data_IF_027071745306
#
_entry.id   IF_027071745306
#
_cell.length_a   1.000
_cell.length_b   1.000
_cell.length_c   1.000
_cell.angle_alpha   90.00
_cell.angle_beta   90.00
_cell.angle_gamma   90.00
#
_symmetry.space_group_name_H-M   'P 1'
#
loop_
_entity.id
_entity.type
_entity.pdbx_description
1 polymer ?
#
# COMPACT_ATOMS: atom_id res chain seq x y z
N UNK A 1 17.45 -28.20 4.92
CA UNK A 1 17.44 -28.34 3.56
C UNK A 1 15.79 -27.84 2.85
N UNK A 2 14.87 -27.32 3.67
CA UNK A 2 14.20 -27.07 3.50
C UNK A 2 14.09 -25.80 2.99
N UNK A 3 15.10 -24.55 3.64
CA UNK A 3 15.38 -23.40 3.55
C UNK A 3 15.85 -22.72 2.39
N UNK A 4 16.80 -23.71 2.16
CA UNK A 4 17.38 -23.43 0.69
C UNK A 4 16.58 -23.68 -0.74
N UNK A 5 15.39 -24.36 -0.71
CA UNK A 5 14.68 -24.76 -1.61
C UNK A 5 13.38 -23.37 -1.82
N UNK A 6 13.58 -22.69 -0.74
CA UNK A 6 12.15 -21.73 0.02
C UNK A 6 13.20 -20.84 -0.90
N UNK A 7 14.31 -19.89 -0.66
CA UNK A 7 15.28 -18.70 -1.10
C UNK A 7 15.12 -19.39 -2.74
N UNK A 8 15.21 -20.24 -2.77
CA UNK A 8 15.44 -20.10 -4.52
C UNK A 8 14.14 -20.16 -5.29
N UNK A 9 13.41 -20.66 -4.64
CA UNK A 9 11.55 -20.28 -4.70
C UNK A 9 11.44 -18.63 -5.18
N UNK A 10 11.75 -18.44 -4.12
CA UNK A 10 11.66 -16.96 -3.89
C UNK A 10 12.46 -16.07 -4.57
N UNK A 11 13.40 -16.17 -5.14
CA UNK A 11 14.30 -15.92 -5.94
C UNK A 11 13.79 -15.80 -7.31
N UNK A 12 13.28 -17.09 -7.65
CA UNK A 12 13.14 -17.51 -8.99
C UNK A 12 11.72 -16.45 -9.07
N UNK A 13 10.79 -16.21 -7.87
CA UNK A 13 9.45 -15.84 -7.91
C UNK A 13 10.02 -14.37 -8.35
N UNK A 14 11.10 -13.79 -7.79
CA UNK A 14 11.46 -12.16 -7.97
C UNK A 14 11.93 -11.95 -9.20
N UNK A 15 12.57 -13.03 -9.80
CA UNK A 15 12.71 -12.94 -11.39
C UNK A 15 11.78 -13.13 -12.39
N UNK A 16 10.50 -13.62 -11.55
CA UNK A 16 9.08 -14.12 -12.27
C UNK A 16 8.26 -12.42 -11.71
N UNK A 17 8.35 -12.13 -11.03
CA UNK A 17 7.61 -11.22 -10.29
C UNK A 17 7.09 -9.75 -11.09
N UNK A 18 6.91 -10.07 -12.62
CA UNK A 18 6.58 -8.87 -13.72
C UNK A 18 5.50 -9.23 -14.30
N UNK A 19 4.41 -8.73 -14.60
CA UNK A 19 3.85 -9.02 -15.60
C UNK A 19 3.81 -8.65 -16.57
N UNK A 20 4.49 -9.66 -17.51
CA UNK A 20 4.83 -9.81 -18.80
C UNK A 20 4.16 -10.21 -20.01
N UNK A 21 3.08 -8.71 -20.43
CA UNK A 21 1.90 -9.21 -21.27
C UNK A 21 2.14 -9.47 -22.39
N UNK A 22 1.54 -9.95 -22.82
CA UNK A 22 1.15 -10.56 -24.53
C UNK A 22 0.61 -9.78 -25.06
N UNK A 23 -0.07 -8.66 -24.48
CA UNK A 23 -1.08 -7.99 -25.50
C UNK A 23 -0.77 -6.69 -24.91
N UNK A 24 0.48 -5.73 -25.78
CA UNK A 24 0.58 -4.63 -25.20
C UNK A 24 -0.08 -3.69 -26.11
N UNK A 25 -0.68 -4.23 -27.12
CA UNK A 25 -1.58 -3.11 -27.79
C UNK A 25 -2.55 -2.75 -26.80
N UNK A 26 -3.34 -3.82 -26.11
CA UNK A 26 -4.29 -3.63 -25.17
C UNK A 26 -4.02 -2.44 -24.06
N UNK A 27 -3.21 -2.10 -23.43
CA UNK A 27 -2.41 -1.39 -21.94
C UNK A 27 -2.51 0.08 -23.20
N UNK A 28 -1.35 -0.39 -24.27
CA UNK A 28 -1.64 1.01 -24.90
C UNK A 28 -3.17 2.07 -25.04
N UNK A 29 -3.95 0.87 -25.81
CA UNK A 29 -5.05 1.39 -25.83
C UNK A 29 -5.89 2.41 -24.76
N UNK A 30 -5.69 1.18 -23.54
CA UNK A 30 -6.14 1.64 -22.21
C UNK A 30 -5.61 2.95 -21.36
N UNK A 31 -4.16 3.28 -22.19
CA UNK A 31 -3.44 4.59 -21.52
C UNK A 31 -3.51 5.31 -22.41
N UNK A 32 -4.83 5.57 -23.51
CA UNK A 32 -4.98 6.77 -24.28
C UNK A 32 -6.42 7.20 -23.47
N UNK A 33 -6.83 6.45 -22.65
CA UNK A 33 -8.70 7.07 -22.04
C UNK A 33 -8.13 7.77 -21.15
N UNK A 34 -9.42 8.61 -20.49
CA UNK A 34 -8.88 9.30 -19.53
C UNK A 34 -8.59 8.73 -18.09
N UNK A 35 -7.93 9.38 -17.31
CA UNK A 35 -7.24 8.37 -15.94
C UNK A 35 -8.59 7.91 -15.41
N UNK A 36 -9.65 8.68 -14.75
CA UNK A 36 -10.86 8.39 -14.21
C UNK A 36 -11.43 7.29 -15.02
N UNK A 37 -11.27 6.74 -16.32
CA UNK A 37 -12.53 6.02 -17.51
C UNK A 37 -11.41 4.81 -17.39
N UNK A 38 -10.25 4.55 -16.44
CA UNK A 38 -9.00 3.47 -16.87
C UNK A 38 -9.79 2.31 -15.83
N UNK A 39 -10.37 1.78 -15.56
CA UNK A 39 -10.95 0.96 -14.93
C UNK A 39 -11.98 -0.45 -15.61
N UNK A 40 -12.08 -1.71 -14.71
CA UNK A 40 -13.12 -2.63 -15.20
C UNK A 40 -12.63 -3.87 -14.56
N UNK A 41 -13.33 -5.24 -14.84
CA UNK A 41 -13.40 -6.55 -14.59
C UNK A 41 -11.58 -6.74 -14.64
N UNK A 42 -11.15 -7.28 -13.71
CA UNK A 42 -9.48 -7.78 -14.06
C UNK A 42 -9.43 -8.43 -15.33
N UNK A 43 -8.52 -8.09 -16.00
CA UNK A 43 -7.84 -9.19 -17.24
C UNK A 43 -7.22 -10.35 -16.55
N UNK A 44 -7.28 -11.34 -17.72
CA UNK A 44 -7.18 -12.96 -17.31
C UNK A 44 -5.44 -12.96 -16.75
N UNK A 45 -4.94 -12.08 -17.50
CA UNK A 45 -3.20 -12.28 -17.17
C UNK A 45 -2.90 -11.63 -15.99
N UNK A 46 -3.68 -10.61 -15.05
CA UNK A 46 -3.59 -10.29 -13.91
C UNK A 46 -4.03 -11.38 -12.97
N UNK A 47 -5.29 -11.41 -12.90
CA UNK A 47 -5.86 -12.92 -12.52
C UNK A 47 -5.08 -14.07 -12.27
N UNK A 48 -4.30 -14.25 -13.40
CA UNK A 48 -3.11 -15.73 -13.20
C UNK A 48 -1.96 -15.20 -12.60
N UNK A 49 -1.45 -14.17 -13.00
CA UNK A 49 -0.76 -13.77 -12.33
C UNK A 49 -0.43 -13.31 -10.42
N UNK A 50 -1.49 -12.77 -10.10
CA UNK A 50 -1.66 -12.48 -8.63
C UNK A 50 -2.10 -13.94 -7.75
N UNK A 51 -2.36 -14.60 -8.87
CA UNK A 51 -2.52 -16.41 -8.07
C UNK A 51 -1.58 -16.94 -8.12
N UNK A 52 -0.95 -16.75 -9.12
CA UNK A 52 0.37 -17.50 -8.73
C UNK A 52 1.72 -16.85 -7.34
N UNK A 53 1.29 -15.43 -7.36
CA UNK A 53 1.90 -14.57 -6.24
C UNK A 53 1.31 -15.32 -4.92
N UNK A 54 0.05 -15.12 -5.01
CA UNK A 54 -0.35 -15.99 -3.63
C UNK A 54 -0.44 -17.09 -3.79
N UNK A 55 0.11 -18.22 -4.26
CA UNK A 55 0.56 -19.65 -4.10
C UNK A 55 1.99 -19.78 -3.63
N UNK A 56 2.63 -18.97 -4.32
CA UNK A 56 3.95 -18.41 -3.75
C UNK A 56 4.26 -17.97 -1.97
N UNK A 57 3.35 -17.08 -1.91
CA UNK A 57 3.45 -16.79 -0.36
C UNK A 57 2.37 -17.55 0.27
N UNK A 58 2.05 -18.77 -0.27
CA UNK A 58 0.98 -19.70 0.92
C UNK A 58 -0.16 -18.81 1.35
N UNK A 59 -0.52 -18.11 0.45
CA UNK A 59 -2.15 -17.22 0.32
C UNK A 59 -3.09 -18.13 0.19
N UNK A 60 -4.19 -18.04 0.91
CA UNK A 60 -5.12 -19.36 0.44
C UNK A 60 -6.17 -18.89 -0.54
N UNK A 61 -5.92 -17.54 -0.63
CA UNK A 61 -6.98 -16.71 -1.92
C UNK A 61 -6.58 -17.20 -2.90
N UNK A 62 -8.02 -17.48 -3.55
CA UNK A 62 -8.06 -17.42 -5.05
C UNK A 62 -8.48 -16.13 -6.08
N UNK A 63 -7.88 -15.34 -6.61
CA UNK A 63 -8.50 -14.15 -7.19
C UNK A 63 -9.10 -14.74 -8.40
N UNK A 64 -10.37 -14.13 -8.79
CA UNK A 64 -11.34 -13.76 -9.96
C UNK A 64 -11.94 -12.51 -10.47
N UNK A 65 -11.98 -12.28 -11.73
CA UNK A 65 -12.48 -11.35 -12.17
C UNK A 65 -13.76 -10.86 -11.90
N UNK A 66 -14.11 -9.90 -11.21
CA UNK A 66 -15.15 -9.84 -10.85
C UNK A 66 -15.53 -8.06 -11.59
N UNK A 67 -17.02 -7.97 -11.66
CA UNK A 67 -17.54 -6.97 -12.61
C UNK A 67 -18.39 -6.06 -11.21
N UNK A 68 -17.28 -4.40 -10.87
CA UNK A 68 -17.97 -4.35 -9.91
C UNK A 68 -19.56 -3.28 -10.26
N UNK A 69 -20.13 -3.14 -8.82
CA UNK A 69 -21.86 -2.98 -8.93
C UNK A 69 -21.83 -1.71 -9.37
N UNK A 70 -22.97 -1.27 -9.81
CA UNK A 70 -23.19 0.02 -9.93
C UNK A 70 -22.85 1.50 -9.00
N UNK A 71 -23.59 0.80 -7.48
CA UNK A 71 -23.48 1.73 -6.43
C UNK A 71 -21.48 1.61 -6.35
N UNK A 72 -20.54 0.22 -6.58
CA UNK A 72 -19.78 0.68 -6.61
C UNK A 72 -18.38 1.32 -7.11
N UNK A 73 -19.48 1.40 -8.34
CA UNK A 73 -18.71 2.57 -9.47
C UNK A 73 -18.76 3.98 -9.00
N UNK A 74 -19.98 4.35 -8.66
CA UNK A 74 -20.57 4.90 -8.36
C UNK A 74 -19.53 6.15 -7.20
N UNK A 75 -18.97 5.22 -6.30
CA UNK A 75 -18.27 5.47 -4.71
C UNK A 75 -16.80 5.34 -5.14
N UNK A 76 -16.19 4.47 -6.39
CA UNK A 76 -15.31 4.80 -6.69
C UNK A 76 -15.16 5.95 -7.76
N UNK A 77 -15.92 6.48 -8.38
CA UNK A 77 -16.25 7.78 -8.79
C UNK A 77 -15.78 9.02 -8.11
N UNK A 78 -16.77 9.40 -6.90
CA UNK A 78 -16.48 9.98 -5.82
C UNK A 78 -15.48 9.73 -5.51
N UNK A 79 -14.84 8.56 -5.31
CA UNK A 79 -13.60 8.66 -4.26
C UNK A 79 -12.38 9.27 -5.37
N UNK A 80 -12.28 8.80 -6.98
CA UNK A 80 -11.53 9.60 -8.08
C UNK A 80 -11.44 11.08 -7.73
N UNK A 81 -13.03 11.31 -7.52
CA UNK A 81 -13.25 12.94 -8.33
C UNK A 81 -12.72 14.00 -6.76
N UNK A 82 -12.49 13.83 -5.75
CA UNK A 82 -11.62 14.40 -5.00
C UNK A 82 -10.19 13.82 -4.94
N UNK A 83 -9.72 13.49 -5.43
CA UNK A 83 -8.40 13.31 -5.51
C UNK A 83 -7.57 14.61 -6.83
N UNK A 84 -6.93 15.20 -5.88
CA UNK A 84 -6.21 16.65 -6.23
C UNK A 84 -5.50 16.29 -8.11
N UNK A 85 -6.22 17.57 -8.60
CA UNK A 85 -5.74 17.46 -10.01
C UNK A 85 -4.34 17.11 -10.59
N UNK A 86 -3.15 17.54 -9.72
CA UNK A 86 -1.83 17.62 -9.98
C UNK A 86 -1.34 16.64 -9.85
N UNK A 87 -2.12 15.43 -8.92
CA UNK A 87 -2.03 14.01 -8.71
C UNK A 87 -2.38 12.82 -9.65
N UNK A 88 -3.97 13.25 -10.50
CA UNK A 88 -4.47 12.95 -11.43
C UNK A 88 -3.77 12.97 -13.24
N UNK A 89 -2.79 14.24 -12.76
CA UNK A 89 -1.79 14.59 -13.90
C UNK A 89 -0.49 13.56 -14.20
N UNK A 90 0.08 13.37 -12.88
CA UNK A 90 0.91 12.42 -12.56
C UNK A 90 0.80 10.99 -12.74
N UNK A 91 -0.24 10.76 -12.61
CA UNK A 91 -0.87 8.82 -12.67
C UNK A 91 -1.00 9.20 -13.97
N UNK A 92 -1.51 9.68 -15.14
CA UNK A 92 -1.89 9.73 -16.60
C UNK A 92 -0.94 9.11 -17.73
N UNK A 93 0.30 9.11 -17.53
CA UNK A 93 1.97 8.68 -17.42
C UNK A 93 2.16 7.69 -17.23
N UNK A 94 1.07 7.25 -16.06
CA UNK A 94 2.01 6.15 -15.13
C UNK A 94 0.69 4.59 -14.73
N UNK A 95 -0.51 4.99 -14.67
CA UNK A 95 -1.10 4.05 -14.54
C UNK A 95 -1.97 3.94 -15.64
N UNK A 96 -1.91 2.30 -15.80
CA UNK A 96 -2.88 1.78 -16.68
C UNK A 96 -4.30 1.53 -16.57
N UNK A 97 -4.81 1.32 -15.58
CA UNK A 97 -6.02 1.32 -14.84
C UNK A 97 -6.02 0.65 -13.30
N UNK A 98 -7.27 0.85 -13.04
CA UNK A 98 -7.90 0.18 -11.83
C UNK A 98 -9.24 -0.53 -12.09
N UNK A 99 -8.72 -2.31 -11.81
CA UNK A 99 -9.07 -3.28 -12.39
C UNK A 99 -9.57 -4.27 -11.16
N UNK A 100 -10.79 -5.01 -11.17
CA UNK A 100 -11.74 -5.33 -9.88
C UNK A 100 -11.78 -6.97 -10.13
N UNK A 101 -11.50 -7.57 -8.57
CA UNK A 101 -11.43 -9.11 -8.50
C UNK A 101 -12.20 -9.42 -7.52
N UNK A 102 -12.09 -10.31 -6.70
CA UNK A 102 -12.60 -11.08 -5.34
C UNK A 102 -11.59 -11.65 -5.43
N UNK A 103 -11.62 -12.28 -3.69
CA UNK A 103 -10.61 -13.24 -3.34
C UNK A 103 -8.76 -13.04 -3.70
N UNK A 104 -8.83 -11.73 -3.57
CA UNK A 104 -7.61 -11.02 -3.93
C UNK A 104 -5.97 -11.25 -2.84
N UNK A 105 -6.92 -11.92 -1.51
CA UNK A 105 -5.95 -12.10 -0.89
C UNK A 105 -5.53 -10.91 0.72
N UNK A 106 -5.77 -9.58 -0.20
CA UNK A 106 -5.50 -8.44 0.44
C UNK A 106 -6.84 -7.53 0.33
N UNK A 107 -6.44 -6.13 0.62
CA UNK A 107 -7.40 -5.21 -0.54
C UNK A 107 -7.24 -4.17 -1.56
N UNK A 108 -6.01 -4.41 -1.83
CA UNK A 108 -5.41 -4.20 -3.13
C UNK A 108 -3.86 -4.38 -3.31
N UNK A 109 -3.80 -4.85 -4.80
CA UNK A 109 -2.60 -5.23 -5.20
C UNK A 109 -1.92 -3.84 -6.66
N UNK A 110 -0.89 -3.00 -5.92
CA UNK A 110 0.07 -2.15 -7.28
C UNK A 110 1.06 -3.54 -8.54
N UNK A 111 1.32 -3.45 -9.22
CA UNK A 111 2.01 -3.76 -9.87
C UNK A 111 2.12 -3.02 -11.53
N UNK A 112 3.71 -3.58 -11.96
CA UNK A 112 3.76 -3.02 -13.31
C UNK A 112 3.58 -3.97 -14.59
N UNK A 113 3.14 -3.60 -15.34
CA UNK A 113 3.12 -4.28 -17.19
C UNK A 113 4.63 -4.17 -17.68
N UNK A 114 5.13 -5.32 -18.13
CA UNK A 114 6.22 -4.64 -19.09
C UNK A 114 5.94 -5.34 -20.44
N UNK A 115 6.50 -5.05 -21.58
CA UNK A 115 6.29 -5.75 -22.56
C UNK A 115 7.16 -7.03 -22.20
N UNK A 116 7.51 -7.84 -23.76
CA UNK A 116 8.64 -8.84 -24.02
C UNK A 116 10.27 -8.83 -23.97
N UNK A 117 10.33 -6.81 -24.36
CA UNK A 117 11.90 -6.47 -24.36
C UNK A 117 11.85 -5.95 -22.81
N UNK A 118 10.98 -6.14 -21.79
CA UNK A 118 11.60 -5.29 -20.25
C UNK A 118 11.00 -4.41 -19.93
N UNK A 119 10.22 -3.38 -21.12
CA UNK A 119 10.17 -2.10 -21.08
C UNK A 119 9.19 -1.84 -20.26
N UNK A 120 8.89 -0.88 -18.91
CA UNK A 120 7.54 -1.01 -18.73
C UNK A 120 6.79 0.24 -19.15
N UNK A 121 5.66 -1.03 -19.43
CA UNK A 121 4.41 0.20 -20.16
C UNK A 121 3.41 0.55 -19.20
N UNK A 122 3.66 0.39 -18.00
CA UNK A 122 2.79 1.60 -16.60
C UNK A 122 2.51 0.74 -15.75
N UNK A 123 2.10 0.87 -14.72
CA UNK A 123 1.32 0.39 -13.64
C UNK A 123 -0.23 0.21 -13.51
N UNK A 124 -0.85 -1.44 -12.96
CA UNK A 124 -2.35 -1.19 -12.56
C UNK A 124 -2.39 -1.75 -11.10
N UNK A 125 -3.33 -0.89 -10.98
CA UNK A 125 -4.37 -1.59 -9.32
C UNK A 125 -5.10 -2.42 -9.61
N UNK A 126 -5.41 -3.43 -8.77
CA UNK A 126 -5.81 -4.50 -8.57
C UNK A 126 -7.04 -4.06 -6.90
N UNK A 127 -8.19 -3.60 -7.68
CA UNK A 127 -9.12 -4.06 -6.30
C UNK A 127 -9.74 -5.20 -5.47
N UNK A 128 -9.49 -5.59 -4.31
CA UNK A 128 -10.90 -6.77 -4.20
C UNK A 128 -12.14 -6.06 -3.54
N UNK A 129 -13.06 -6.32 -4.33
CA UNK A 129 -14.50 -6.04 -3.90
C UNK A 129 -15.01 -6.40 -2.81
N UNK A 130 -14.54 -7.53 -2.16
CA UNK A 130 -15.17 -7.87 -0.86
C UNK A 130 -14.48 -7.13 0.30
N UNK A 131 -13.04 -6.32 -0.10
CA UNK A 131 -12.38 -5.42 0.98
C UNK A 131 -13.53 -4.15 1.49
N UNK A 132 -14.20 -4.34 0.58
CA UNK A 132 -14.99 -2.91 0.87
C UNK A 132 -16.26 -3.03 0.95
N UNK A 133 -16.89 -4.31 0.64
CA UNK A 133 -18.40 -4.30 0.34
C UNK A 133 -19.33 -3.41 1.35
N UNK A 134 -19.58 -3.54 2.64
CA UNK A 134 -20.44 -2.94 3.55
C UNK A 134 -19.50 -2.12 4.74
N UNK A 135 -18.06 -1.98 4.34
CA UNK A 135 -17.11 -0.82 5.00
C UNK A 135 -17.36 0.74 4.55
N UNK A 136 -17.70 1.44 5.73
CA UNK A 136 -17.62 2.64 6.01
C UNK A 136 -16.18 2.70 6.08
N UNK A 137 -15.29 4.02 5.90
CA UNK A 137 -14.18 4.88 5.77
C UNK A 137 -13.01 4.16 6.92
N UNK A 138 -14.15 4.38 7.85
CA UNK A 138 -13.45 4.52 9.76
C UNK A 138 -13.90 2.41 10.15
N UNK A 139 -14.56 1.71 9.59
CA UNK A 139 -14.99 0.56 9.70
C UNK A 139 -13.59 0.12 9.07
N UNK A 140 -13.51 0.06 8.06
CA UNK A 140 -12.47 -0.58 7.06
C UNK A 140 -10.78 -0.17 7.63
N UNK A 141 -10.84 1.04 7.84
CA UNK A 141 -9.27 1.41 8.50
C UNK A 141 -9.31 0.37 9.75
N UNK A 142 -10.36 0.63 10.74
CA UNK A 142 -10.39 0.04 11.92
C UNK A 142 -10.07 -2.09 11.47
N UNK A 143 -10.69 -1.74 10.61
CA UNK A 143 -10.63 -3.60 10.37
C UNK A 143 -9.15 -3.48 10.23
N UNK A 144 -8.65 -2.76 8.80
CA UNK A 144 -7.72 -2.82 8.15
C UNK A 144 -6.30 -3.31 9.73
N UNK A 145 -6.01 -2.42 10.41
CA UNK A 145 -5.18 -1.93 11.40
C UNK A 145 -5.35 -2.79 12.54
N UNK A 146 -6.32 -3.30 12.35
CA UNK A 146 -6.85 -5.14 13.82
C UNK A 146 -5.94 -6.28 13.13
N UNK A 147 -5.71 -6.20 11.92
CA UNK A 147 -5.27 -7.40 10.98
C UNK A 147 -4.13 -8.22 12.03
N UNK A 148 -3.32 -7.15 11.95
CA UNK A 148 -1.92 -7.85 12.08
C UNK A 148 -1.31 -8.03 13.61
N UNK A 149 -2.59 -8.33 14.54
CA UNK A 149 -3.21 -8.31 16.14
C UNK A 149 -3.83 -9.76 16.14
N UNK A 150 -3.93 -10.51 16.77
CA UNK A 150 -4.27 -11.90 17.17
C UNK A 150 -5.15 -11.58 18.45
N UNK A 151 -6.78 -11.41 18.25
CA UNK A 151 -6.79 -10.58 19.63
C UNK A 151 -7.82 -11.45 20.49
N UNK A 152 -7.92 -10.75 22.16
CA UNK A 152 -8.69 -10.29 22.93
C UNK A 152 -9.84 -9.85 22.28
N UNK A 153 -10.76 -10.05 22.68
CA UNK A 153 -11.90 -8.47 23.11
C UNK A 153 -11.57 -7.68 23.45
N UNK A 154 -10.54 -7.41 24.11
CA UNK A 154 -10.32 -6.09 25.28
C UNK A 154 -9.70 -4.97 24.83
N UNK A 155 -8.38 -5.36 23.91
CA UNK A 155 -7.54 -4.39 23.26
C UNK A 155 -8.40 -4.45 21.82
N UNK A 156 -8.64 -3.09 21.63
CA UNK A 156 -9.03 -3.12 20.04
C UNK A 156 -8.18 -1.28 19.76
N UNK A 157 -7.90 -1.68 18.53
CA UNK A 157 -7.50 -0.16 17.52
C UNK A 157 -8.93 0.22 17.20
N UNK A 158 -9.45 1.59 17.46
CA UNK A 158 -10.19 2.26 16.79
C UNK A 158 -9.78 3.63 15.98
N UNK A 159 -9.78 2.98 14.18
CA UNK A 159 -9.32 4.31 13.28
C UNK A 159 -10.17 5.26 12.99
N UNK A 160 -9.81 6.32 12.95
CA UNK A 160 -10.79 7.68 12.38
C UNK A 160 -9.88 8.06 10.87
N UNK A 161 -10.50 8.18 9.75
CA UNK A 161 -10.03 8.50 8.87
C UNK A 161 -10.54 8.96 7.97
N UNK A 162 -12.32 9.64 7.99
CA UNK A 162 -12.98 10.49 7.88
C UNK A 162 -14.29 10.90 9.50
N UNK A 163 -14.36 12.36 8.98
CA UNK A 163 -15.72 12.82 10.20
C UNK A 163 -17.12 12.31 9.28
N UNK A 164 -18.01 12.62 10.28
CA UNK A 164 -19.36 12.47 10.52
C UNK A 164 -19.67 11.79 8.89
N UNK A 165 -20.55 12.84 8.04
CA UNK A 165 -21.30 12.51 7.06
C UNK A 165 -19.83 11.96 5.63
N UNK A 166 -18.67 12.26 5.88
CA UNK A 166 -17.65 11.72 5.37
C UNK A 166 -17.58 10.15 5.58
N UNK A 167 -17.88 9.52 6.46
CA UNK A 167 -17.19 8.36 6.78
C UNK A 167 -18.36 7.49 6.14
N UNK A 168 -17.66 7.26 5.00
CA UNK A 168 -18.66 6.49 3.63
C UNK A 168 -17.30 5.37 2.56
N UNK A 169 -17.83 4.55 2.30
CA UNK A 169 -17.51 3.53 1.15
C UNK A 169 -16.03 4.09 0.38
N UNK A 170 -16.92 5.67 -0.42
CA UNK A 170 -15.99 5.79 -1.52
C UNK A 170 -15.13 6.76 -0.39
N UNK A 171 -15.08 7.46 0.54
CA UNK A 171 -14.11 7.33 1.67
C UNK A 171 -13.07 6.79 2.11
N UNK A 172 -13.47 5.68 2.26
CA UNK A 172 -12.49 4.36 2.06
C UNK A 172 -11.72 3.81 1.07
N UNK A 173 -12.08 3.50 -0.05
CA UNK A 173 -11.81 3.37 -1.39
C UNK A 173 -10.42 5.03 -1.47
N UNK A 174 -10.79 5.76 -1.47
CA UNK A 174 -10.02 7.23 -1.54
C UNK A 174 -8.91 6.78 -0.69
N UNK A 175 -8.93 6.36 0.10
CA UNK A 175 -7.76 6.51 0.97
C UNK A 175 -6.65 5.16 0.45
N UNK A 176 -7.28 4.02 -0.08
CA UNK A 176 -6.52 2.65 -0.30
C UNK A 176 -6.03 3.34 -1.63
N UNK A 177 -7.04 3.95 -3.04
CA UNK A 177 -6.57 4.05 -4.15
C UNK A 177 -4.88 5.41 -3.55
N UNK A 178 -5.23 6.14 -2.87
CA UNK A 178 -3.97 7.24 -2.59
C UNK A 178 -2.81 6.17 -2.20
N UNK A 179 -3.07 5.17 -1.40
CA UNK A 179 -1.82 4.10 -0.90
C UNK A 179 -1.33 3.30 -2.21
N UNK A 180 -2.65 2.72 -3.19
CA UNK A 180 -1.80 2.33 -4.53
C UNK A 180 -1.03 3.27 -5.45
N UNK A 181 -1.92 4.22 -5.60
CA UNK A 181 -0.97 5.50 -6.25
C UNK A 181 0.26 5.87 -6.22
N UNK A 182 0.67 5.56 -4.61
CA UNK A 182 1.95 5.77 -3.79
C UNK A 182 2.81 4.68 -4.69
N UNK A 183 2.58 3.26 -4.40
CA UNK A 183 3.05 2.41 -5.65
C UNK A 183 3.18 2.67 -7.18
N UNK A 184 2.25 3.67 -7.56
CA UNK A 184 1.96 3.72 -9.10
C UNK A 184 3.29 4.63 -9.16
N UNK A 185 3.34 5.58 -8.59
CA UNK A 185 4.36 7.02 -8.80
C UNK A 185 5.93 6.57 -8.60
N UNK A 186 5.76 5.39 -8.18
CA UNK A 186 7.37 4.90 -8.01
C UNK A 186 7.66 4.11 -8.86
N UNK A 187 7.21 3.48 -9.51
CA UNK A 187 7.79 2.43 -10.54
C UNK A 187 8.65 3.58 -11.56
N UNK A 188 10.34 2.62 -12.05
CA UNK A 188 11.09 3.74 -12.73
C UNK A 188 11.70 4.79 -12.15
N UNK A 189 11.34 5.26 -10.53
CA UNK A 189 11.86 6.29 -10.38
C UNK A 189 12.87 6.31 -9.30
N UNK A 190 13.95 7.47 -9.06
CA UNK A 190 15.39 6.94 -7.98
C UNK A 190 14.39 7.34 -6.54
N UNK A 191 13.43 7.37 -6.38
CA UNK A 191 12.76 7.58 -4.99
C UNK A 191 13.17 6.12 -4.05
N UNK A 192 13.45 5.09 -4.99
CA UNK A 192 13.09 3.66 -3.92
C UNK A 192 13.80 2.34 -4.95
N UNK A 193 14.77 1.50 -4.52
CA UNK A 193 15.22 0.47 -5.40
C UNK A 193 13.37 -0.27 -6.04
N UNK A 194 13.50 -0.35 -7.41
CA UNK A 194 12.86 -1.30 -8.11
C UNK A 194 12.81 -2.23 -7.32
N UNK A 195 11.13 -2.89 -6.69
CA UNK A 195 10.84 -4.43 -5.96
C UNK A 195 11.65 -5.23 -6.73
N UNK A 196 11.80 -5.42 -7.81
CA UNK A 196 11.99 -6.90 -9.00
C UNK A 196 13.44 -6.27 -8.79
N UNK A 197 13.79 -5.44 -8.78
CA UNK A 197 15.46 -5.80 -9.46
C UNK A 197 16.30 -6.70 -8.52
N UNK A 198 17.51 -7.35 -9.15
CA UNK A 198 18.07 -7.96 -8.04
C UNK A 198 18.99 -7.82 -7.26
N UNK A 199 19.59 -8.18 -6.30
CA UNK A 199 20.16 -7.58 -5.08
C UNK A 199 21.56 -6.82 -5.68
N UNK A 200 22.32 -7.19 -6.38
CA UNK A 200 23.80 -7.11 -7.16
C UNK A 200 23.10 -5.78 -7.88
N UNK A 201 21.95 -5.43 -8.20
CA UNK A 201 22.08 -4.49 -9.36
C UNK A 201 21.58 -2.93 -8.40
N UNK A 202 21.25 -3.19 -7.00
CA UNK A 202 20.55 -1.98 -5.95
C UNK A 202 21.99 -0.99 -5.62
N UNK A 203 21.90 0.27 -6.13
CA UNK A 203 22.88 1.04 -5.52
C UNK A 203 22.82 1.43 -4.44
N UNK A 204 23.40 2.08 -3.93
CA UNK A 204 23.85 2.63 -2.47
C UNK A 204 21.98 3.39 -1.80
N UNK A 205 22.21 3.67 -1.21
CA UNK A 205 21.37 3.78 0.35
C UNK A 205 20.98 5.37 -0.53
N UNK A 206 21.97 6.26 -0.66
CA UNK A 206 22.26 7.88 -0.80
C UNK A 206 21.71 8.13 -2.00
N UNK A 207 21.45 6.76 -3.02
CA UNK A 207 21.04 7.44 -4.44
C UNK A 207 19.65 7.01 -4.76
N UNK A 208 18.59 6.84 -3.27
CA UNK A 208 17.51 6.85 -3.82
C UNK A 208 17.29 7.98 -2.31
N UNK A 209 16.32 9.10 -2.89
CA UNK A 209 15.56 10.35 -1.91
C UNK A 209 14.80 9.74 -1.20
N UNK A 210 13.85 8.98 -1.25
CA UNK A 210 13.12 8.39 -0.38
C UNK A 210 13.86 7.61 1.23
N UNK A 211 13.92 6.23 0.38
CA UNK A 211 14.91 5.09 0.90
C UNK A 211 15.65 5.89 2.25
N UNK A 212 16.45 6.89 1.63
CA UNK A 212 17.22 7.48 2.69
C UNK A 212 16.80 8.14 4.04
N UNK A 213 15.06 8.13 4.15
CA UNK A 213 14.59 8.82 4.65
C UNK A 213 14.44 8.10 6.00
N UNK A 214 14.45 7.24 5.96
CA UNK A 214 13.63 5.68 6.93
C UNK A 214 14.41 4.57 6.90
N UNK A 215 15.09 4.46 5.91
CA UNK A 215 15.48 3.03 5.35
C UNK A 215 17.58 2.81 5.25
N UNK A 216 17.56 1.80 5.09
CA UNK A 216 19.31 2.08 4.22
C UNK A 216 19.38 0.80 3.69
N UNK A 217 20.12 0.16 2.75
CA UNK A 217 20.91 -1.01 2.00
C UNK A 217 21.81 -1.25 3.17
N UNK A 218 21.33 -2.97 3.66
CA UNK A 218 22.67 -3.21 4.69
C UNK A 218 23.55 -4.20 3.56
N UNK A 219 24.72 -4.64 4.13
CA UNK A 219 25.89 -5.14 3.85
C UNK A 219 25.47 -6.66 2.95
N UNK A 220 24.35 -7.08 3.11
CA UNK A 220 23.69 -8.28 2.25
C UNK A 220 23.11 -7.97 1.33
N UNK A 221 22.72 -6.65 0.93
CA UNK A 221 22.25 -5.68 -0.13
C UNK A 221 20.63 -6.28 0.55
N UNK A 222 20.05 -6.32 1.55
CA UNK A 222 18.89 -5.70 2.01
C UNK A 222 18.39 -4.42 2.72
N UNK A 223 17.15 -4.49 2.20
CA UNK A 223 16.37 -2.75 2.49
C UNK A 223 15.87 -3.10 4.15
N UNK A 224 16.58 -2.55 5.21
CA UNK A 224 16.34 -2.53 6.52
C UNK A 224 16.34 -1.08 7.16
N UNK A 225 15.68 -1.06 8.08
CA UNK A 225 14.94 0.27 9.02
C UNK A 225 16.67 0.77 9.25
N UNK A 226 16.92 1.85 9.44
CA UNK A 226 17.66 2.52 9.90
C UNK A 226 17.39 2.14 11.50
N UNK A 227 18.79 1.85 12.23
CA UNK A 227 18.37 1.64 13.70
C UNK A 227 17.72 2.16 14.62
N UNK A 228 17.24 3.83 14.61
CA UNK A 228 16.42 4.98 14.68
C UNK A 228 14.93 4.63 14.62
N UNK A 229 14.68 3.89 13.41
CA UNK A 229 13.57 3.63 13.18
C UNK A 229 13.10 2.05 13.78
N UNK A 230 14.12 1.19 13.82
CA UNK A 230 13.43 -0.19 14.27
C UNK A 230 13.82 -0.48 15.91
N UNK A 231 12.51 -1.26 16.00
CA UNK A 231 11.41 -1.93 16.96
C UNK A 231 11.38 -3.17 17.24
N UNK A 232 10.85 -3.60 18.19
CA UNK A 232 10.89 -5.15 18.55
C UNK A 232 9.68 -5.61 18.13
N UNK A 233 8.97 -5.04 17.58
CA UNK A 233 7.55 -5.58 17.49
C UNK A 233 7.48 -5.62 15.77
N UNK A 234 8.19 -4.93 15.02
CA UNK A 234 8.19 -4.38 13.87
C UNK A 234 8.09 -5.64 12.56
N UNK A 235 9.10 -6.85 13.12
CA UNK A 235 9.55 -8.09 12.44
C UNK A 235 8.32 -8.63 12.61
N UNK A 236 7.17 -8.55 13.24
CA UNK A 236 5.85 -9.71 13.94
C UNK A 236 4.93 -8.68 13.50
N UNK A 237 4.63 -7.98 12.41
CA UNK A 237 3.81 -7.32 12.21
C UNK A 237 3.61 -7.45 10.64
N UNK A 238 2.78 -8.65 10.52
CA UNK A 238 2.21 -8.89 9.54
C UNK A 238 -0.03 -8.42 9.18
N UNK A 239 0.04 -7.69 7.97
CA UNK A 239 -1.30 -7.13 7.45
C UNK A 239 -1.92 -9.02 6.80
N UNK A 240 -3.36 -8.68 6.81
CA UNK A 240 -4.29 -9.88 6.50
C UNK A 240 -3.53 -11.51 6.41
N UNK A 241 -2.61 -11.57 7.39
CA UNK A 241 -2.06 -12.88 7.83
C UNK A 241 -2.79 -13.56 9.52
N UNK A 242 -2.93 -14.75 9.39
CA UNK A 242 -3.47 -15.52 11.26
C UNK A 242 -1.85 -15.43 12.22
N UNK A 243 -1.05 -14.92 11.61
CA UNK A 243 0.18 -15.43 12.53
C UNK A 243 0.81 -14.11 12.90
N UNK A 244 -0.69 -13.10 13.41
CA UNK A 244 -0.19 -12.04 13.92
C UNK A 244 -0.09 -11.68 14.92
N UNK A 245 0.90 -10.64 16.05
CA UNK A 245 1.36 -10.43 17.00
C UNK A 245 -0.03 -10.43 18.06
N UNK A 246 0.32 -10.84 19.68
CA UNK A 246 -0.78 -10.99 20.64
C UNK A 246 -1.33 -9.49 20.78
N UNK A 247 -2.56 -9.42 21.00
CA UNK A 247 -2.76 -7.92 21.74
C UNK A 247 -2.34 -7.18 22.76
N UNK A 248 -1.57 -8.10 23.76
CA UNK A 248 -0.36 -7.18 24.62
C UNK A 248 0.71 -6.68 23.72
N UNK A 249 0.87 -6.88 22.20
CA UNK A 249 1.97 -6.29 21.48
C UNK A 249 1.49 -4.84 21.42
N UNK A 250 0.37 -4.88 20.92
CA UNK A 250 -0.38 -3.51 20.49
C UNK A 250 0.10 -2.38 20.81
N UNK A 251 -0.16 -1.91 22.51
CA UNK A 251 -0.05 -0.91 22.75
C UNK A 251 1.93 -0.61 22.49
N UNK A 252 2.63 -1.28 22.70
CA UNK A 252 3.90 -0.94 22.58
C UNK A 252 4.70 -1.00 21.35
N UNK A 253 3.81 -1.54 20.13
CA UNK A 253 4.30 -1.36 19.37
C UNK A 253 4.01 -0.12 18.25
N UNK A 254 2.36 0.36 18.73
CA UNK A 254 1.87 1.71 18.78
C UNK A 254 2.64 2.69 19.63
N UNK A 255 3.88 2.56 20.87
CA UNK A 255 4.41 3.56 21.25
C UNK A 255 5.72 4.04 20.58
N UNK A 256 6.60 2.49 20.23
CA UNK A 256 7.79 2.88 19.45
C UNK A 256 7.45 3.39 18.45
N UNK A 257 6.24 3.30 17.16
CA UNK A 257 5.99 3.79 16.53
C UNK A 257 5.75 5.38 16.41
N UNK A 258 5.42 5.97 17.84
CA UNK A 258 5.46 7.17 18.36
C UNK A 258 7.07 7.79 17.78
N UNK A 259 8.37 7.01 18.08
CA UNK A 259 9.50 7.14 18.01
C UNK A 259 10.06 7.56 16.65
N UNK A 260 9.60 6.99 15.60
CA UNK A 260 9.84 6.88 14.38
C UNK A 260 9.59 7.59 13.31
N UNK A 261 9.60 8.06 12.18
CA UNK A 261 9.17 8.79 11.38
C UNK A 261 8.47 8.19 9.97
N UNK A 262 7.86 6.98 10.69
CA UNK A 262 6.80 5.80 9.73
C UNK A 262 5.14 6.72 10.09
N UNK A 263 4.85 6.74 9.28
CA UNK A 263 3.36 7.75 9.17
C UNK A 263 2.01 6.52 9.47
N UNK A 264 2.50 5.45 9.54
CA UNK A 264 1.88 4.06 10.42
C UNK A 264 2.37 3.31 10.67
N UNK A 265 1.87 1.89 11.62
CA UNK A 265 1.99 0.75 11.51
C UNK A 265 2.71 -0.18 10.06
N UNK A 266 1.32 -0.32 9.15
CA UNK A 266 1.68 -0.37 7.78
C UNK A 266 3.50 0.36 7.31
N UNK A 267 3.24 1.29 7.24
CA UNK A 267 4.82 1.76 6.63
C UNK A 267 6.09 1.32 7.39
N UNK A 268 5.93 0.85 8.62
CA UNK A 268 6.77 -0.11 9.10
C UNK A 268 7.46 -0.97 8.51
N UNK A 269 6.42 -1.95 7.81
CA UNK A 269 6.57 -3.34 7.43
C UNK A 269 7.81 -2.86 6.49
N UNK A 270 7.63 -2.29 5.18
CA UNK A 270 8.70 -2.35 4.45
C UNK A 270 8.66 -0.90 3.55
N UNK A 271 10.05 -0.43 2.91
CA UNK A 271 9.98 0.93 2.30
C UNK A 271 9.30 1.10 1.34
N UNK A 272 8.75 0.11 0.54
CA UNK A 272 7.89 0.43 -0.57
C UNK A 272 6.52 0.64 -0.03
N UNK A 273 5.71 0.10 1.03
CA UNK A 273 4.36 0.22 1.76
C UNK A 273 4.84 1.71 2.90
N UNK A 274 6.17 2.50 3.48
CA UNK A 274 6.52 3.29 3.97
C UNK A 274 6.28 4.81 3.04
N UNK A 275 6.51 4.28 1.64
CA UNK A 275 6.49 5.51 0.49
C UNK A 275 4.72 5.66 0.15
N UNK A 276 3.82 4.54 -0.02
CA UNK A 276 2.19 4.45 -0.26
C UNK A 276 1.73 4.78 0.90
N UNK A 277 2.31 4.54 1.97
CA UNK A 277 1.62 5.08 3.30
C UNK A 277 2.28 7.17 3.47
N UNK A 278 3.03 6.97 3.28
CA UNK A 278 3.77 8.24 3.45
C UNK A 278 2.60 9.52 2.48
N UNK A 279 2.78 8.75 1.13
CA UNK A 279 2.06 9.53 0.35
C UNK A 279 0.44 9.56 0.39
N UNK A 280 0.12 8.65 0.55
CA UNK A 280 -1.78 8.20 1.41
C UNK A 280 -1.91 9.64 2.28
N UNK A 281 -1.23 9.41 3.35
CA UNK A 281 -1.35 10.31 4.60
C UNK A 281 -1.45 11.26 4.30
N UNK A 282 -0.11 11.47 3.89
CA UNK A 282 0.23 13.73 3.24
C UNK A 282 -0.96 13.86 2.29
N UNK A 283 -1.41 13.45 1.26
CA UNK A 283 -2.38 14.03 0.66
C UNK A 283 -3.87 14.09 1.02
N UNK A 284 -4.34 12.65 2.03
CA UNK A 284 -5.82 12.43 2.77
C UNK A 284 -5.88 14.02 3.92
N UNK A 285 -4.40 14.06 4.58
CA UNK A 285 -4.33 15.04 5.80
C UNK A 285 -4.21 16.38 5.70
N UNK A 286 -2.79 16.67 4.55
CA UNK A 286 -2.34 17.78 4.44
C UNK A 286 -3.05 18.35 3.43
N UNK A 287 -3.22 17.85 2.41
CA UNK A 287 -4.03 17.89 1.27
C UNK A 287 -5.60 18.35 1.41
N UNK A 288 -6.24 17.36 1.89
CA UNK A 288 -7.46 16.98 2.24
C UNK A 288 -7.93 17.80 3.38
N UNK A 289 -7.26 18.51 4.52
CA UNK A 289 -7.56 18.22 5.54
C UNK A 289 -8.48 17.45 6.40
N UNK A 290 -8.40 15.63 6.17
CA UNK A 290 -8.92 14.92 6.47
C UNK A 290 -8.50 14.35 7.65
N UNK A 291 -8.90 13.83 8.55
CA UNK A 291 -8.75 13.07 9.99
C UNK A 291 -7.29 11.78 9.83
N UNK A 292 -6.98 11.99 10.99
CA UNK A 292 -6.04 10.42 10.68
C UNK A 292 -5.50 10.63 12.02
N UNK A 293 -6.56 9.90 13.16
CA UNK A 293 -6.31 9.34 14.45
C UNK A 293 -6.37 7.85 14.53
N UNK A 294 -5.73 6.83 15.35
CA UNK A 294 -5.85 6.19 15.75
C UNK A 294 -5.98 6.06 17.52
N UNK A 295 -6.71 5.33 18.00
CA UNK A 295 -6.58 4.57 19.26
C UNK A 295 -6.62 3.55 19.66
N UNK A 296 -5.93 2.89 20.94
CA UNK A 296 -5.98 1.72 21.52
C UNK A 296 -7.20 1.71 22.94
N UNK A 297 -8.17 0.92 22.44
CA UNK A 297 -8.98 1.37 23.64
C UNK A 297 -9.33 -0.87 24.73
N UNK A 298 -9.25 0.30 25.90
CA UNK A 298 -9.46 -1.76 26.47
C UNK A 298 -10.42 -1.14 27.56
N UNK A 299 -11.15 -2.30 27.69
CA UNK A 299 -12.66 -1.70 28.51
C UNK A 299 -13.21 -0.80 28.81
N UNK A 300 -13.62 0.20 27.14
CA UNK A 300 -13.89 1.49 27.26
C UNK A 300 -12.96 2.69 27.63
N UNK A 301 -11.60 2.28 27.95
CA UNK A 301 -11.04 3.43 28.15
C UNK A 301 -9.88 3.16 27.35
N UNK A 302 -9.50 4.28 26.72
CA UNK A 302 -8.62 5.04 25.81
C UNK A 302 -7.10 4.94 26.58
N UNK A 303 -6.32 3.89 26.02
CA UNK A 303 -5.13 3.93 26.81
C UNK A 303 -4.15 4.78 25.74
N UNK A 304 -4.24 4.97 24.63
CA UNK A 304 -3.23 5.64 23.48
C UNK A 304 -4.06 6.23 22.19
N UNK A 305 -3.94 7.28 22.20
CA UNK A 305 -4.54 8.36 21.17
C UNK A 305 -3.07 8.61 20.25
N UNK A 306 -2.86 8.44 18.88
CA UNK A 306 -2.14 9.28 18.13
C UNK A 306 -3.31 9.92 16.96
N UNK A 307 -2.41 11.46 16.91
CA UNK A 307 -2.77 12.15 15.95
C UNK A 307 -2.33 11.88 14.52
N UNK A 308 -2.36 12.65 13.59
CA UNK A 308 -1.92 12.43 12.46
C UNK A 308 -0.53 12.38 12.70
N UNK A 309 0.34 11.77 11.88
CA UNK A 309 1.96 11.59 12.15
C UNK A 309 1.96 13.43 11.37
N UNK A 310 1.78 13.34 10.62
CA UNK A 310 1.97 14.69 10.14
C UNK A 310 1.81 16.12 11.12
N UNK A 311 1.14 15.96 12.48
CA UNK A 311 1.51 17.47 13.49
C UNK A 311 2.65 16.94 14.08
N UNK A 312 3.46 15.74 13.79
CA UNK A 312 4.76 15.13 14.57
C UNK A 312 5.57 16.25 13.80
N UNK A 313 6.89 16.71 14.89
CA UNK A 313 8.04 17.22 14.18
C UNK A 313 8.60 16.24 13.06
N UNK A 314 8.42 14.69 13.63
CA UNK A 314 9.85 13.53 13.09
C UNK A 314 8.70 13.67 11.60
N UNK A 315 7.70 14.37 11.05
CA UNK A 315 7.21 14.63 9.69
C UNK A 315 7.97 14.85 9.21
N UNK A 316 8.96 16.12 9.35
CA UNK A 316 9.44 16.91 8.24
C UNK A 316 10.29 16.68 7.49
N UNK A 317 11.49 15.53 7.52
CA UNK A 317 11.90 15.51 5.97
C UNK A 317 11.02 14.67 5.16
N UNK A 318 10.14 13.63 5.62
CA UNK A 318 8.82 13.28 4.56
C UNK A 318 8.19 14.15 3.91
N UNK A 319 7.53 15.02 4.87
CA UNK A 319 7.31 16.42 4.70
C UNK A 319 7.62 17.15 2.95
N UNK A 320 9.37 17.34 3.62
CA UNK A 320 9.86 18.17 2.48
C UNK A 320 9.89 17.53 1.31
N UNK A 321 10.15 16.28 1.35
CA UNK A 321 10.47 15.01 0.27
C UNK A 321 8.66 15.22 -0.70
N UNK A 322 7.42 15.27 0.12
CA UNK A 322 6.23 15.24 -0.58
C UNK A 322 5.66 16.54 -1.33
N UNK A 323 6.49 17.39 -0.46
CA UNK A 323 6.44 18.84 -1.36
C UNK A 323 6.94 19.16 -2.22
N UNK A 324 8.24 18.87 -2.02
CA UNK A 324 9.01 18.80 -3.45
C UNK A 324 8.41 17.67 -4.30
N UNK A 325 8.44 16.58 -4.06
CA UNK A 325 7.22 15.41 -5.26
C UNK A 325 6.07 16.34 -6.10
N UNK A 326 5.39 17.27 -5.07
CA UNK A 326 3.94 17.19 -5.68
C UNK A 326 4.29 19.24 -6.17
N UNK A 327 5.13 19.83 -6.08
CA UNK A 327 5.12 20.73 -6.89
C UNK A 327 5.49 20.65 -8.15
N UNK A 328 6.47 19.36 -8.43
CA UNK A 328 7.27 19.27 -9.90
C UNK A 328 6.64 19.01 -10.91
#
# INVERSE_FOLDING_TARGET
MAGAHHGMLVSCFREAALIVTDSPDFWAMMAQHDVLDRHGPAPEELVRYVGMVNMALNVDAIPAAAAAPADFLRDMQTAMAQIPAAILDMLDGALLGVYFSTGLGSSAITDVIVNIDGDILGSVVMLDLDAFMDRTANAWATWKENTPFSGSERLRLEVEIADGADNTRANAMQFLLLHEFGHVLTAGKQFLPIWWLPPDAMKQTADYDFLRLGWQIDADKRIVPKRAEDFKERTGIFYYDTKGLGDDAMLSAYRALQDTTFPSLYASTNAFDDFAETFATYVHSVMLGKPARVRIVCDEAVHLERESFWASPRSAPKRAFMQALLAA
#
